data_IF_204007237257
#
_entry.id   IF_204007237257
#
_cell.length_a   1.000
_cell.length_b   1.000
_cell.length_c   1.000
_cell.angle_alpha   90.00
_cell.angle_beta   90.00
_cell.angle_gamma   90.00
#
_symmetry.space_group_name_H-M   'P 1'
#
loop_
_entity.id
_entity.type
_entity.pdbx_description
1 polymer ?
#
# COMPACT_ATOMS: atom_id res chain seq x y z
N UNK A 1 -7.38 -0.72 -11.82
CA UNK A 1 -7.34 -1.13 -10.46
C UNK A 1 -6.34 -1.84 -9.94
N UNK A 2 -5.78 -1.47 -8.70
CA UNK A 2 -4.66 -2.48 -8.47
C UNK A 2 -4.48 -2.77 -6.99
N UNK A 3 -4.37 -3.38 -6.60
CA UNK A 3 -4.33 -4.22 -5.18
C UNK A 3 -3.13 -4.94 -4.72
N UNK A 4 -2.15 -3.61 -3.88
CA UNK A 4 -1.19 -4.28 -3.08
C UNK A 4 -1.42 -4.10 -1.98
N UNK A 5 0.04 -4.90 -1.33
CA UNK A 5 0.60 -4.54 0.68
C UNK A 5 1.19 -4.09 0.71
N UNK A 6 1.12 -2.73 1.58
CA UNK A 6 2.15 -1.84 1.86
C UNK A 6 3.14 -2.70 3.16
N UNK A 7 4.47 -2.10 2.72
CA UNK A 7 5.36 -2.41 4.18
C UNK A 7 4.82 -2.04 5.11
N UNK A 8 3.57 -1.84 5.85
CA UNK A 8 3.40 -1.33 6.75
C UNK A 8 2.00 -2.41 7.53
N UNK A 9 2.42 -2.56 8.84
CA UNK A 9 1.33 -3.40 9.34
C UNK A 9 0.96 -2.55 10.55
N UNK A 10 -0.02 -3.30 10.71
CA UNK A 10 -0.87 -2.73 12.04
C UNK A 10 -0.76 -3.46 13.03
N UNK A 11 -0.60 -3.44 14.34
CA UNK A 11 -0.39 -3.70 15.78
C UNK A 11 -1.53 -3.63 16.67
N UNK A 12 -2.12 -4.46 17.65
CA UNK A 12 -2.80 -4.66 18.91
C UNK A 12 -4.19 -4.33 18.16
N UNK A 13 -4.96 -3.22 19.15
CA UNK A 13 -6.66 -3.50 18.61
C UNK A 13 -6.78 -2.21 17.37
N UNK A 14 -6.20 -1.77 16.73
CA UNK A 14 -6.11 -1.05 15.80
C UNK A 14 -6.46 -1.50 14.67
N UNK A 15 -7.60 -0.82 14.16
CA UNK A 15 -7.69 -1.02 12.48
C UNK A 15 -7.00 -0.34 11.65
N UNK A 16 -6.74 -1.11 10.40
CA UNK A 16 -5.57 -0.75 9.22
C UNK A 16 -6.93 0.50 8.19
N UNK A 17 -8.38 0.79 8.54
CA UNK A 17 -9.09 1.61 8.06
C UNK A 17 -9.03 2.68 8.80
N UNK A 18 -8.45 2.87 9.91
CA UNK A 18 -7.46 4.16 10.58
C UNK A 18 -6.81 4.81 9.88
N UNK A 19 -5.86 3.96 9.46
CA UNK A 19 -4.54 4.66 7.84
C UNK A 19 -5.81 5.45 6.28
N UNK A 20 -6.76 5.46 6.54
CA UNK A 20 -7.42 5.43 5.38
C UNK A 20 -7.16 7.09 4.42
N UNK A 21 -7.25 7.93 5.73
CA UNK A 21 -7.21 9.74 5.82
C UNK A 21 -5.04 9.35 5.08
N UNK A 22 -4.36 8.91 6.15
CA UNK A 22 -3.32 9.03 5.76
C UNK A 22 -2.75 8.91 4.48
N UNK A 23 -3.10 7.72 3.47
CA UNK A 23 -2.59 7.31 2.35
C UNK A 23 -3.33 7.98 1.24
N UNK A 24 -4.57 8.71 1.71
CA UNK A 24 -5.07 9.46 0.56
C UNK A 24 -4.36 10.84 0.87
N UNK A 25 -4.08 11.47 1.97
CA UNK A 25 -3.29 12.42 1.75
C UNK A 25 -2.02 12.10 0.95
N UNK A 26 -1.20 11.43 1.50
CA UNK A 26 0.03 11.20 0.40
C UNK A 26 0.07 11.10 -1.01
N UNK A 27 -0.99 10.59 -1.66
CA UNK A 27 -1.43 10.90 -2.70
C UNK A 27 -2.49 12.05 -3.01
N UNK A 28 -2.26 13.00 -2.33
CA UNK A 28 -2.90 14.51 -2.79
C UNK A 28 -2.31 15.23 -3.58
N UNK A 29 -3.41 15.45 -5.01
CA UNK A 29 -2.70 15.90 -5.82
C UNK A 29 -2.90 14.77 -7.47
N UNK A 30 -2.98 13.39 -6.87
CA UNK A 30 -2.90 12.37 -8.19
C UNK A 30 -4.82 11.98 -8.36
N UNK A 31 -4.81 11.71 -9.40
CA UNK A 31 -6.34 11.35 -10.11
C UNK A 31 -6.21 10.32 -9.50
N UNK A 32 -6.26 9.47 -8.34
CA UNK A 32 -7.02 8.20 -7.59
C UNK A 32 -7.76 8.17 -6.47
N UNK A 33 -8.64 7.86 -6.37
CA UNK A 33 -8.82 6.37 -5.67
C UNK A 33 -8.68 5.84 -4.44
N UNK A 34 -8.32 6.08 -3.13
CA UNK A 34 -7.71 4.77 -2.81
C UNK A 34 -8.37 4.16 -1.33
N UNK A 35 -8.49 3.41 -1.51
CA UNK A 35 -9.44 2.41 -0.43
C UNK A 35 -8.52 1.08 0.34
N UNK A 36 -8.35 1.19 1.91
CA UNK A 36 -7.98 0.51 2.73
C UNK A 36 -8.92 -0.37 2.81
N UNK A 37 -8.54 -1.72 2.34
CA UNK A 37 -8.80 -3.29 2.46
C UNK A 37 -8.76 -3.45 4.11
N UNK A 38 -8.87 -4.38 4.33
CA UNK A 38 -8.74 -5.58 5.68
C UNK A 38 -7.82 -5.58 5.21
N UNK A 39 -6.79 -5.94 6.64
CA UNK A 39 -5.27 -6.21 6.45
C UNK A 39 -4.84 -7.96 5.89
N UNK A 40 -4.28 -7.73 5.47
CA UNK A 40 -3.68 -9.56 5.05
C UNK A 40 -2.75 -10.27 6.51
N UNK A 41 -2.73 -11.53 6.53
CA UNK A 41 -2.43 -11.91 7.49
C UNK A 41 -1.21 -11.30 8.46
N UNK A 42 -1.65 -11.45 9.69
CA UNK A 42 -0.27 -10.92 10.06
C UNK A 42 -0.16 -9.36 10.19
N UNK A 43 -1.68 -8.69 9.91
CA UNK A 43 -1.64 -7.17 10.24
C UNK A 43 -1.57 -6.09 8.95
N UNK A 44 -0.77 -7.24 7.93
CA UNK A 44 0.12 -5.85 6.90
C UNK A 44 -1.42 -5.39 6.28
N UNK A 45 -1.20 -3.83 5.99
CA UNK A 45 -1.98 -3.33 5.51
C UNK A 45 -1.87 -3.82 4.04
N UNK A 46 -3.50 -3.62 3.45
CA UNK A 46 -4.04 -4.34 1.78
C UNK A 46 -4.55 -2.36 1.32
N UNK A 47 -4.25 -1.85 0.49
CA UNK A 47 -4.82 -0.78 -0.41
C UNK A 47 -5.08 -1.21 -2.04
N UNK A 48 -6.20 -0.75 -2.71
CA UNK A 48 -6.74 -0.13 -3.46
C UNK A 48 -6.27 0.44 -3.99
N UNK A 49 -5.80 1.06 -5.14
CA UNK A 49 -5.81 2.19 -6.03
C UNK A 49 -6.50 2.17 -7.57
N UNK A 50 -7.55 2.99 -7.61
CA UNK A 50 -8.57 3.24 -8.69
C UNK A 50 -8.38 4.57 -9.09
N UNK A 51 -7.82 5.08 -10.83
CA UNK A 51 -7.90 6.05 -11.35
C UNK A 51 -6.90 6.49 -12.26
N UNK A 52 -6.78 7.13 -13.27
CA UNK A 52 -5.99 7.55 -14.09
C UNK A 52 -4.68 7.21 -13.92
N UNK A 53 -4.09 8.00 -12.51
CA UNK A 53 -3.02 8.35 -11.78
C UNK A 53 -2.61 6.91 -11.26
N UNK A 54 -2.88 5.60 -10.79
CA UNK A 54 -2.84 4.78 -10.32
C UNK A 54 -1.46 4.29 -10.63
N UNK A 55 -0.50 4.06 -11.33
CA UNK A 55 1.22 3.29 -11.84
C UNK A 55 2.19 4.51 -11.35
N UNK A 56 1.59 6.23 -10.90
CA UNK A 56 2.30 7.11 -10.44
C UNK A 56 1.99 6.88 -9.07
N UNK A 57 0.96 6.56 -8.75
CA UNK A 57 0.48 6.56 -6.95
C UNK A 57 1.10 5.42 -6.77
N UNK A 58 1.33 3.88 -7.27
CA UNK A 58 1.64 3.14 -6.87
C UNK A 58 3.34 3.08 -7.02
N UNK A 59 3.98 3.77 -8.05
CA UNK A 59 5.37 4.00 -7.67
C UNK A 59 5.51 5.14 -6.42
N UNK A 60 5.40 6.10 -6.30
CA UNK A 60 5.21 7.03 -5.30
C UNK A 60 5.39 6.56 -3.90
N UNK A 61 3.98 5.41 -3.79
CA UNK A 61 4.03 4.43 -2.44
C UNK A 61 5.18 3.17 -2.53
N UNK A 62 5.62 3.06 -3.41
CA UNK A 62 6.46 1.95 -3.17
C UNK A 62 7.91 2.94 -2.72
N UNK A 63 7.85 3.82 -3.25
CA UNK A 63 9.13 5.07 -2.94
C UNK A 63 9.12 5.44 -1.48
N UNK A 64 8.15 5.69 -1.09
CA UNK A 64 7.39 6.19 0.38
C UNK A 64 6.97 5.44 1.25
N UNK A 65 6.77 4.51 0.81
CA UNK A 65 6.38 3.69 2.25
C UNK A 65 6.77 1.93 2.06
N UNK A 66 7.04 1.83 0.56
CA UNK A 66 7.53 0.43 0.57
C UNK A 66 6.49 -0.77 -0.08
N UNK A 67 6.46 -1.41 -0.99
CA UNK A 67 5.93 -2.75 -1.05
C UNK A 67 5.76 -4.25 -0.24
N UNK A 68 5.36 -4.93 0.29
CA UNK A 68 5.32 -6.39 0.34
C UNK A 68 5.18 -7.08 -0.42
N UNK A 69 6.93 -7.75 -0.75
CA UNK A 69 6.65 -9.03 -1.77
C UNK A 69 5.28 -10.30 -1.51
N UNK A 70 4.14 -10.30 -2.25
CA UNK A 70 3.06 -11.25 -2.22
C UNK A 70 3.42 -12.63 -2.58
N UNK A 71 4.73 -12.42 -3.34
CA UNK A 71 5.11 -13.82 -3.86
C UNK A 71 6.69 -13.83 -3.42
N UNK A 72 7.43 -15.02 -3.35
CA UNK A 72 8.81 -14.92 -3.33
C UNK A 72 9.65 -14.97 -4.70
N UNK A 73 8.46 -14.65 -5.96
CA UNK A 73 9.40 -14.97 -6.90
C UNK A 73 9.32 -12.97 -7.81
N UNK A 74 8.58 -12.49 -6.31
CA UNK A 74 8.79 -10.70 -6.44
C UNK A 74 10.21 -10.15 -5.53
N UNK A 75 10.67 -10.94 -4.57
CA UNK A 75 11.55 -10.80 -3.82
C UNK A 75 12.88 -10.35 -4.95
N UNK A 76 13.63 -9.26 -4.91
CA UNK A 76 15.12 -8.47 -5.28
C UNK A 76 15.91 -9.90 -4.15
N UNK A 77 16.81 -10.64 -4.48
CA UNK A 77 17.89 -10.50 -3.55
C UNK A 77 18.63 -9.31 -4.01
N UNK A 78 18.96 -8.62 -2.55
CA UNK A 78 20.36 -7.58 -1.96
C UNK A 78 21.72 -8.66 -2.77
N UNK A 79 22.36 -7.72 -3.39
CA UNK A 79 23.76 -7.86 -2.91
C UNK A 79 24.25 -7.78 -1.18
N UNK A 80 24.26 -8.36 -1.12
CA UNK A 80 25.11 -7.39 0.16
C UNK A 80 26.45 -7.96 0.13
#
# INVERSE_FOLDING_TARGET
>A
MVVVTLLEKVYGRRSAKEFQQTFADMCKGLNVKLRVLSCAPRGWIRLELKGEDEKVALNFLREEVGLAPVSIRNIRIGNI
#
